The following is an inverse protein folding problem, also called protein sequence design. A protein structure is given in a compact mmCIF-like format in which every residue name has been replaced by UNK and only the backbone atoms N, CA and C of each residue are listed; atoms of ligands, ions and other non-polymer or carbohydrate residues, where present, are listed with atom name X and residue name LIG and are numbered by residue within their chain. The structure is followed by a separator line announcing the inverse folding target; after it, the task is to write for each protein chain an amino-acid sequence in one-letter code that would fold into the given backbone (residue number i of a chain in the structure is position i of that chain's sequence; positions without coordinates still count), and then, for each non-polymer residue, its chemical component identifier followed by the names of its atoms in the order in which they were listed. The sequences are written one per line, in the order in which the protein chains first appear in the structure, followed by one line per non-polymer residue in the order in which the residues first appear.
data_IF_015281844746
#
_entry.id   IF_015281844746
#
_cell.length_a   1.000
_cell.length_b   1.000
_cell.length_c   1.000
_cell.angle_alpha   90.00
_cell.angle_beta   90.00
_cell.angle_gamma   90.00
#
_symmetry.space_group_name_H-M   'P 1'
#
loop_
_entity.id
_entity.type
_entity.pdbx_description
1 polymer ?
#
# COMPACT_ATOMS: atom_id res chain seq x y z
N UNK A 1 23.00 5.37 -3.08
CA UNK A 1 21.80 5.35 -4.09
C UNK A 1 20.35 4.61 -3.94
N UNK A 2 19.69 5.60 -4.66
CA UNK A 2 18.42 5.25 -3.89
C UNK A 2 17.50 4.29 -4.73
N UNK A 3 16.50 3.97 -4.16
CA UNK A 3 16.04 2.62 -4.44
C UNK A 3 15.25 2.63 -5.95
N UNK A 4 15.44 1.83 -6.78
CA UNK A 4 14.67 2.45 -7.93
C UNK A 4 13.89 0.83 -8.00
N UNK A 5 12.59 1.16 -8.36
CA UNK A 5 11.52 0.34 -8.71
C UNK A 5 10.77 0.60 -9.64
N UNK A 6 11.44 -0.07 -11.49
CA UNK A 6 10.83 0.04 -12.82
C UNK A 6 9.44 -0.41 -13.07
N UNK A 7 9.04 -0.90 -11.65
CA UNK A 7 7.38 -1.18 -11.71
C UNK A 7 6.47 -0.98 -10.76
N UNK A 8 5.52 -0.12 -9.85
CA UNK A 8 4.87 -0.30 -8.76
C UNK A 8 3.38 -0.66 -8.93
N UNK A 9 3.05 -2.06 -8.55
CA UNK A 9 1.64 -2.30 -8.34
C UNK A 9 1.01 -1.50 -7.22
N UNK A 10 0.04 -0.32 -7.14
CA UNK A 10 -0.75 -0.22 -6.11
C UNK A 10 -2.24 -1.01 -6.64
N UNK A 11 -2.26 -1.84 -5.20
CA UNK A 11 -3.82 -2.88 -4.80
C UNK A 11 -4.97 -2.42 -3.30
N UNK A 12 -5.82 -3.05 -3.76
CA UNK A 12 -6.51 -2.87 -2.41
C UNK A 12 -7.04 -4.22 -2.19
N UNK A 13 -6.72 -4.98 -0.77
CA UNK A 13 -7.46 -5.93 -0.43
C UNK A 13 -8.38 -6.09 0.85
N UNK A 14 -9.75 -6.49 0.67
CA UNK A 14 -10.38 -6.19 1.76
C UNK A 14 -10.58 -7.36 2.48
N UNK A 15 -10.17 -7.38 3.73
CA UNK A 15 -10.27 -8.25 4.41
C UNK A 15 -11.12 -8.00 5.93
N UNK A 16 -11.92 -9.32 6.00
CA UNK A 16 -12.46 -9.41 7.53
C UNK A 16 -11.57 -9.20 8.60
N UNK A 17 -11.50 -8.59 9.44
CA UNK A 17 -10.57 -8.19 10.78
C UNK A 17 -11.86 -8.40 11.68
N UNK A 18 -11.28 -8.98 13.17
CA UNK A 18 -12.14 -8.80 14.41
C UNK A 18 -11.53 -7.38 15.25
N UNK A 19 -12.59 -6.41 15.29
CA UNK A 19 -12.85 -5.17 16.09
C UNK A 19 -13.64 -4.96 17.21
N UNK A 20 -12.52 -4.83 18.20
CA UNK A 20 -14.01 -4.57 19.24
C UNK A 20 -15.01 -5.60 19.49
N UNK A 21 -14.96 -7.06 19.22
CA UNK A 21 -15.87 -7.89 19.94
C UNK A 21 -16.84 -8.53 18.13
N UNK A 22 -16.56 -7.65 17.43
CA UNK A 22 -17.02 -7.71 16.10
C UNK A 22 -16.36 -8.15 14.82
N UNK A 23 -16.77 -8.26 13.59
CA UNK A 23 -16.12 -8.89 12.35
C UNK A 23 -16.35 -7.82 11.74
N UNK A 24 -15.97 -7.23 11.24
CA UNK A 24 -16.01 -5.97 10.05
C UNK A 24 -14.57 -6.51 8.79
N UNK A 25 -15.30 -5.41 7.53
CA UNK A 25 -14.10 -5.45 6.59
C UNK A 25 -13.65 -4.22 7.18
N UNK A 26 -12.51 -3.94 6.73
CA UNK A 26 -11.03 -3.02 6.27
C UNK A 26 -10.88 -3.34 4.62
N UNK A 27 -10.13 -2.21 4.58
CA UNK A 27 -9.79 -2.36 2.96
C UNK A 27 -8.21 -1.97 3.70
N UNK A 28 -7.13 -3.08 2.88
CA UNK A 28 -5.88 -2.93 2.85
C UNK A 28 -5.32 -2.49 1.84
N UNK A 29 -4.34 -1.58 1.80
CA UNK A 29 -3.68 -1.27 0.77
C UNK A 29 -2.45 -1.49 0.50
N UNK A 30 -1.80 -1.56 -0.62
CA UNK A 30 -0.96 -2.39 -0.80
C UNK A 30 0.32 -1.51 -1.78
N UNK A 31 1.55 -1.06 -1.78
CA UNK A 31 2.26 -1.29 -2.68
C UNK A 31 3.41 -2.19 -2.68
N UNK A 32 3.10 -2.48 -4.35
CA UNK A 32 4.62 -3.42 -4.53
C UNK A 32 5.23 -3.41 -5.74
N UNK A 33 6.54 -2.83 -5.24
CA UNK A 33 7.85 -2.78 -6.03
C UNK A 33 8.30 -3.88 -7.11
N UNK A 34 8.36 -4.05 -8.25
CA UNK A 34 9.62 -4.72 -8.76
C UNK A 34 10.79 -3.69 -8.72
N UNK A 35 12.11 -4.66 -8.20
CA UNK A 35 13.34 -3.79 -8.32
C UNK A 35 13.65 -4.36 -9.58
N UNK A 36 15.20 -4.14 -10.02
CA UNK A 36 15.62 -3.82 -11.06
C UNK A 36 16.38 -5.31 -11.26
N UNK A 37 16.20 -6.52 -10.37
CA UNK A 37 16.67 -8.37 -10.35
C UNK A 37 15.21 -8.46 -10.90
N UNK A 38 13.96 -8.04 -10.67
CA UNK A 38 12.80 -8.38 -11.17
C UNK A 38 12.00 -9.36 -10.37
N UNK A 39 12.46 -8.89 -8.56
CA UNK A 39 11.68 -9.07 -7.55
C UNK A 39 10.83 -8.40 -7.30
N UNK A 40 9.58 -9.20 -6.77
CA UNK A 40 8.70 -8.58 -6.07
C UNK A 40 8.74 -8.41 -4.83
N UNK A 41 9.13 -7.07 -4.01
CA UNK A 41 9.23 -6.33 -2.85
C UNK A 41 8.09 -5.74 -2.53
N UNK A 42 7.38 -5.97 -0.75
CA UNK A 42 6.29 -4.95 -0.52
C UNK A 42 7.27 -3.76 0.27
N UNK A 43 6.47 -2.13 -0.08
CA UNK A 43 7.27 -0.99 -0.01
C UNK A 43 6.58 -1.10 1.30
N UNK A 44 4.98 -0.83 0.74
CA UNK A 44 4.32 -0.67 2.53
C UNK A 44 2.96 -0.51 1.98
N UNK A 45 2.20 -0.71 3.30
CA UNK A 45 0.81 -1.23 3.33
C UNK A 45 -0.36 0.06 4.23
N UNK A 46 -0.87 -0.03 3.68
CA UNK A 46 -2.49 0.73 4.63
C UNK A 46 -3.46 0.87 4.58
N UNK A 47 -4.04 0.92 6.87
CA UNK A 47 -5.26 0.42 6.76
C UNK A 47 -6.30 2.16 5.94
N UNK A 48 -7.46 1.50 5.53
CA UNK A 48 -7.94 3.29 5.10
C UNK A 48 -9.94 2.62 5.22
N UNK A 49 -10.17 3.89 6.02
CA UNK A 49 -11.53 3.67 5.57
C UNK A 49 -12.06 4.21 4.12
N UNK A 50 -11.35 5.23 3.43
CA UNK A 50 -12.08 5.55 2.40
C UNK A 50 -10.71 6.12 0.71
N UNK A 51 -11.42 5.29 -0.04
CA UNK A 51 -10.34 5.07 -1.42
C UNK A 51 -10.22 6.65 -1.60
N UNK A 52 -10.52 7.98 -1.17
CA UNK A 52 -10.62 9.39 -2.07
C UNK A 52 -9.41 9.54 -2.60
N UNK A 53 -8.97 10.88 -3.42
CA UNK A 53 -8.21 11.47 -4.03
C UNK A 53 -6.96 11.75 -3.14
N UNK A 54 -7.08 12.47 -1.68
CA UNK A 54 -6.48 12.69 -0.53
C UNK A 54 -5.94 11.88 -0.30
N UNK A 55 -6.17 10.76 -0.15
CA UNK A 55 -5.76 9.33 0.40
C UNK A 55 -4.97 8.59 -0.49
N UNK A 56 -4.81 8.45 -1.98
CA UNK A 56 -4.30 8.31 -2.87
C UNK A 56 -2.63 9.07 -2.70
N UNK A 57 -2.53 10.65 -2.53
CA UNK A 57 -1.79 11.76 -2.53
C UNK A 57 -1.18 11.26 -1.62
N UNK A 58 -1.61 11.46 -0.32
CA UNK A 58 -0.87 10.53 1.35
C UNK A 58 -0.17 9.47 0.74
N UNK A 59 -0.25 8.68 -0.04
CA UNK A 59 0.55 7.18 -0.35
C UNK A 59 1.44 7.22 -0.78
N UNK A 60 1.52 8.06 -1.62
CA UNK A 60 2.24 8.67 -2.74
C UNK A 60 3.16 9.24 -2.14
N UNK A 61 2.99 10.07 -1.22
CA UNK A 61 3.82 10.57 -0.96
C UNK A 61 4.65 10.50 0.17
N UNK A 62 4.10 9.33 0.55
CA UNK A 62 4.74 8.76 1.63
C UNK A 62 6.02 7.79 0.71
N UNK A 63 5.21 6.96 -0.27
CA UNK A 63 6.23 6.37 -0.61
C UNK A 63 7.45 6.98 -1.24
N UNK A 64 7.23 8.61 -1.93
CA UNK A 64 8.57 9.29 -2.38
C UNK A 64 9.38 9.03 -0.87
N UNK A 65 8.98 9.21 0.20
CA UNK A 65 10.03 10.02 1.35
C UNK A 65 10.55 8.45 1.84
N UNK A 66 10.11 7.61 1.27
CA UNK A 66 10.75 6.00 1.41
C UNK A 66 11.81 5.47 0.73
N UNK A 67 11.34 5.68 -0.49
CA UNK A 67 12.45 5.62 -1.57
C UNK A 67 13.84 6.47 -1.98
#
# INVERSE_FOLDING_TARGET
MDALYPIVYLDCIVVKVRHSGSVINKAVFLALGINTDGQKELLDMWLAENEGAKFWLNVLTELKIAA
#
